data_IF_270219905980
#
_entry.id   IF_270219905980
#
_cell.length_a   1.000
_cell.length_b   1.000
_cell.length_c   1.000
_cell.angle_alpha   90.00
_cell.angle_beta   90.00
_cell.angle_gamma   90.00
#
_symmetry.space_group_name_H-M   'P 1'
#
loop_
_entity.id
_entity.type
_entity.pdbx_description
1 polymer ?
#
# COMPACT_ATOMS: atom_id res chain seq x y z
N UNK A 1 -5.92 11.74 -9.81
CA UNK A 1 -5.26 10.57 -9.24
C UNK A 1 -3.81 11.16 -8.62
N UNK A 2 -3.45 10.35 -7.55
CA UNK A 2 -2.51 10.86 -6.78
C UNK A 2 -0.85 9.54 -7.02
N UNK A 3 0.05 10.01 -7.52
CA UNK A 3 1.08 9.13 -7.73
C UNK A 3 2.12 9.26 -6.65
N UNK A 4 2.41 8.11 -6.29
CA UNK A 4 3.61 7.83 -5.10
C UNK A 4 4.42 6.98 -5.87
N UNK A 5 5.42 7.70 -5.81
CA UNK A 5 7.21 6.61 -6.33
C UNK A 5 7.89 6.57 -5.36
N UNK A 6 8.72 5.67 -5.00
CA UNK A 6 9.79 5.08 -4.55
C UNK A 6 10.60 3.75 -4.93
N UNK A 7 11.90 3.73 -4.93
CA UNK A 7 13.01 2.70 -5.33
C UNK A 7 12.21 1.58 -6.39
N UNK A 8 12.15 2.50 -7.72
CA UNK A 8 12.21 2.14 -8.98
C UNK A 8 10.38 1.96 -9.23
N UNK A 9 9.31 2.27 -8.38
CA UNK A 9 7.93 1.29 -8.63
C UNK A 9 7.66 2.65 -8.07
N UNK A 10 5.53 2.47 -8.73
CA UNK A 10 4.94 3.23 -8.21
C UNK A 10 3.76 2.75 -7.48
N UNK A 11 2.74 3.18 -6.94
CA UNK A 11 0.88 3.29 -6.68
C UNK A 11 0.61 4.53 -6.94
N UNK A 12 -0.76 5.02 -7.79
CA UNK A 12 -1.78 5.58 -7.87
C UNK A 12 -2.54 5.33 -6.90
N UNK A 13 -3.32 6.25 -6.61
CA UNK A 13 -4.28 6.39 -5.66
C UNK A 13 -5.69 7.09 -6.21
N UNK A 14 -6.81 6.89 -6.45
CA UNK A 14 -8.19 7.63 -6.99
C UNK A 14 -8.69 7.76 -5.38
N UNK A 15 -8.76 8.99 -5.53
CA UNK A 15 -9.38 9.55 -4.12
C UNK A 15 -10.87 9.38 -3.70
N UNK A 16 -11.49 9.22 -4.62
CA UNK A 16 -13.11 8.96 -4.81
C UNK A 16 -13.54 7.01 -4.19
N UNK A 17 -12.51 6.37 -5.07
CA UNK A 17 -12.58 5.09 -5.04
C UNK A 17 -12.13 4.37 -4.22
N UNK A 18 -10.82 5.00 -3.75
CA UNK A 18 -9.86 4.31 -2.79
C UNK A 18 -9.20 3.22 -3.20
N UNK A 19 -9.02 3.34 -4.80
CA UNK A 19 -8.43 2.19 -5.33
C UNK A 19 -6.96 2.68 -5.63
N UNK A 20 -6.62 1.65 -5.26
CA UNK A 20 -4.90 1.64 -5.28
C UNK A 20 -4.32 0.79 -6.38
N UNK A 21 -3.42 1.88 -7.59
CA UNK A 21 -3.05 0.80 -8.51
C UNK A 21 -1.84 0.82 -8.43
N UNK A 22 -1.06 -0.55 -8.56
CA UNK A 22 0.12 -0.72 -8.68
C UNK A 22 0.86 -0.55 -10.09
N UNK A 23 1.81 0.09 -10.01
CA UNK A 23 2.72 0.03 -11.26
C UNK A 23 4.11 -0.14 -11.45
N UNK A 24 4.13 -1.12 -11.85
CA UNK A 24 5.83 -1.87 -12.30
C UNK A 24 6.72 -0.68 -12.47
N UNK A 25 7.99 -1.14 -13.03
CA UNK A 25 9.44 -0.41 -13.26
C UNK A 25 9.29 1.50 -13.64
N UNK A 26 8.85 1.93 -12.34
CA UNK A 26 8.44 3.39 -12.41
C UNK A 26 9.88 3.88 -12.87
N UNK A 27 10.19 4.25 -13.90
CA UNK A 27 11.17 5.30 -14.79
C UNK A 27 10.60 6.84 -14.07
N UNK A 28 11.28 7.19 -13.82
CA UNK A 28 10.89 8.58 -13.21
C UNK A 28 10.67 9.63 -14.53
N UNK A 29 10.81 9.32 -15.76
CA UNK A 29 10.83 10.06 -16.86
C UNK A 29 9.54 9.38 -17.75
N UNK A 30 9.31 8.30 -17.58
CA UNK A 30 8.04 7.48 -17.73
C UNK A 30 7.04 8.14 -17.08
N UNK A 31 6.07 8.65 -17.94
CA UNK A 31 4.83 9.51 -17.46
C UNK A 31 3.18 8.55 -17.01
N UNK A 32 3.43 7.56 -17.42
CA UNK A 32 2.66 5.95 -17.54
C UNK A 32 3.34 4.63 -16.93
N UNK A 33 3.79 4.54 -16.50
CA UNK A 33 4.36 3.48 -16.00
C UNK A 33 3.08 2.17 -16.17
N UNK A 34 3.73 0.86 -15.98
CA UNK A 34 2.98 -0.35 -16.89
C UNK A 34 2.58 -0.79 -15.37
N UNK A 35 0.76 -0.80 -15.67
CA UNK A 35 -0.11 -1.28 -14.61
C UNK A 35 -0.01 -2.63 -14.31
N UNK A 36 0.16 -3.10 -13.72
CA UNK A 36 0.46 -4.46 -12.78
C UNK A 36 -0.03 -5.06 -11.70
N UNK A 37 -1.31 -4.54 -11.25
CA UNK A 37 -2.53 -5.12 -10.62
C UNK A 37 -3.00 -3.62 -9.54
N UNK A 38 -4.23 -4.24 -8.84
CA UNK A 38 -5.10 -3.23 -8.01
C UNK A 38 -5.33 -3.94 -6.87
N UNK A 39 -5.46 -2.79 -5.91
CA UNK A 39 -6.17 -3.56 -4.70
C UNK A 39 -7.32 -2.22 -3.55
N UNK A 40 -8.19 -2.69 -3.12
CA UNK A 40 -9.03 -1.02 -2.66
C UNK A 40 -8.92 -1.17 -0.93
N UNK A 41 -8.43 0.45 -0.45
CA UNK A 41 -8.22 0.36 0.74
C UNK A 41 -9.78 0.91 0.86
N UNK A 42 -10.48 0.42 2.38
CA UNK A 42 -11.28 0.30 2.77
C UNK A 42 -11.08 0.55 4.26
N UNK A 43 -11.92 1.57 4.56
CA UNK A 43 -11.67 2.59 5.91
C UNK A 43 -12.46 2.15 7.34
N UNK A 44 -12.26 1.04 7.63
CA UNK A 44 -12.73 0.24 8.59
C UNK A 44 -13.22 1.86 10.09
N UNK A 45 -12.37 2.89 10.00
CA UNK A 45 -12.47 3.56 11.35
C UNK A 45 -11.20 4.96 11.33
N UNK A 46 -11.33 5.63 11.76
CA UNK A 46 -10.44 6.96 12.05
C UNK A 46 -8.86 6.17 12.57
N UNK A 47 -8.18 5.34 12.50
CA UNK A 47 -7.09 4.49 12.43
C UNK A 47 -6.54 3.59 12.10
N UNK A 48 -7.93 2.95 11.40
CA UNK A 48 -7.58 1.24 10.97
C UNK A 48 -7.98 1.51 9.61
N UNK A 49 -7.65 0.60 8.91
CA UNK A 49 -7.54 0.73 7.07
C UNK A 49 -7.04 -0.74 7.08
N UNK A 50 -8.14 -1.36 5.93
CA UNK A 50 -7.93 -2.62 5.09
C UNK A 50 -7.28 -2.84 3.60
N UNK A 51 -6.76 -3.13 3.03
CA UNK A 51 -6.05 -3.44 1.86
C UNK A 51 -6.93 -4.59 1.55
N UNK A 52 -8.10 -4.96 0.61
CA UNK A 52 -9.25 -5.72 0.01
C UNK A 52 -8.75 -5.93 -1.45
N UNK A 53 -9.48 -6.65 -2.07
CA UNK A 53 -9.84 -7.31 -3.16
C UNK A 53 -8.21 -7.21 -4.24
N UNK A 54 -6.97 -7.83 -3.80
CA UNK A 54 -5.84 -7.96 -3.80
C UNK A 54 -5.61 -8.29 -5.40
N UNK A 55 -6.00 -8.04 -6.86
CA UNK A 55 -5.67 -8.55 -7.58
C UNK A 55 -4.31 -8.37 -8.36
N UNK A 56 -3.10 -9.20 -8.12
CA UNK A 56 -1.98 -8.57 -8.44
C UNK A 56 -0.42 -9.38 -8.64
N UNK A 57 0.53 -8.87 -10.05
CA UNK A 57 1.40 -9.49 -10.14
C UNK A 57 2.18 -8.99 -10.56
N UNK A 58 3.93 -9.45 -9.77
CA UNK A 58 4.81 -8.53 -9.79
C UNK A 58 5.18 -7.79 -8.51
N UNK A 59 4.11 -7.47 -7.34
CA UNK A 59 4.31 -6.46 -6.36
C UNK A 59 5.46 -6.83 -5.36
N UNK A 60 5.78 -5.80 -5.49
CA UNK A 60 6.93 -6.11 -4.41
C UNK A 60 7.26 -5.28 -3.22
N UNK A 61 8.24 -5.49 -2.21
CA UNK A 61 7.85 -5.07 -0.89
C UNK A 61 8.42 -3.05 -0.93
N UNK A 62 8.49 -2.89 -2.46
CA UNK A 62 8.68 -1.10 -1.96
C UNK A 62 7.01 -0.79 -2.70
N UNK A 63 6.35 -1.40 -3.12
CA UNK A 63 5.04 -1.36 -3.21
C UNK A 63 3.89 -1.22 -1.81
N UNK A 64 4.46 -2.35 -1.18
CA UNK A 64 3.58 -1.97 -0.17
C UNK A 64 4.05 -0.93 0.87
N UNK A 65 5.47 -0.53 0.72
CA UNK A 65 5.96 0.13 1.48
C UNK A 65 5.40 1.77 1.41
N UNK A 66 4.98 1.97 -0.01
CA UNK A 66 4.57 3.12 -0.50
C UNK A 66 3.05 3.14 0.63
N UNK A 67 2.45 1.82 0.27
CA UNK A 67 1.01 1.73 0.74
C UNK A 67 1.18 2.29 2.13
N UNK A 68 2.28 1.58 3.16
CA UNK A 68 2.30 2.44 4.47
C UNK A 68 2.28 3.68 4.46
N UNK A 69 3.53 3.93 3.57
CA UNK A 69 3.86 5.59 3.87
C UNK A 69 2.17 6.62 3.40
N UNK A 70 1.47 5.87 2.43
CA UNK A 70 0.35 6.92 2.45
C UNK A 70 -0.09 7.02 3.68
N UNK A 71 -0.59 5.71 4.41
CA UNK A 71 -1.64 5.61 5.36
C UNK A 71 -0.99 5.95 6.58
N UNK A 72 0.51 6.53 6.83
CA UNK A 72 1.10 7.14 7.53
C UNK A 72 0.85 8.87 7.89
N UNK A 73 0.78 9.05 6.58
CA UNK A 73 0.57 10.55 5.81
C UNK A 73 -1.35 10.65 6.51
N UNK A 74 -2.08 10.00 6.19
CA UNK A 74 -3.08 10.45 6.74
C UNK A 74 -3.46 9.33 8.24
N UNK A 75 -2.34 9.40 9.10
CA UNK A 75 -2.39 9.51 9.94
C UNK A 75 -3.34 7.95 10.74
N UNK A 76 -3.17 7.00 9.75
CA UNK A 76 -3.69 5.51 10.39
C UNK A 76 -2.23 5.24 11.21
N UNK A 77 -2.95 4.05 11.93
CA UNK A 77 -2.28 3.42 13.21
C UNK A 77 -2.31 1.51 12.40
N UNK A 78 -2.91 1.38 12.13
CA UNK A 78 -2.68 -0.40 11.50
C UNK A 78 -3.03 -0.05 10.21
N UNK A 79 -2.70 -0.96 9.36
CA UNK A 79 -3.01 -1.80 7.97
C UNK A 79 -3.57 -3.30 8.28
N UNK A 80 -4.77 -3.44 7.38
CA UNK A 80 -4.74 -5.33 7.59
C UNK A 80 -4.94 -4.98 6.14
N UNK A 81 -4.24 -6.51 5.44
CA UNK A 81 -4.29 -6.87 4.51
C UNK A 81 -4.29 -8.38 4.15
N UNK A 82 -4.72 -8.80 2.98
CA UNK A 82 -4.83 -10.39 3.08
C UNK A 82 -3.79 -10.50 2.43
N UNK A 83 -3.03 -12.19 2.67
CA UNK A 83 -1.82 -12.50 2.14
C UNK A 83 -1.62 -12.37 0.84
N UNK A 84 -0.22 -11.74 0.62
CA UNK A 84 0.34 -11.82 -0.73
C UNK A 84 1.29 -12.88 -0.28
N UNK A 85 1.13 -13.96 -1.69
CA UNK A 85 2.32 -15.16 -1.57
C UNK A 85 3.95 -14.34 -1.94
N UNK A 86 4.97 -14.82 -1.36
CA UNK A 86 5.98 -13.93 -1.59
C UNK A 86 6.03 -12.86 -0.81
N UNK A 87 5.21 -12.37 -0.26
CA UNK A 87 5.72 -10.88 0.11
C UNK A 87 4.78 -10.18 1.37
N UNK A 88 5.49 -9.84 2.29
CA UNK A 88 5.46 -10.30 3.78
C UNK A 88 6.22 -8.67 4.28
N UNK A 89 5.52 -7.18 4.61
CA UNK A 89 6.09 -6.44 5.41
C UNK A 89 7.17 -6.57 6.35
N UNK A 90 8.56 -6.35 6.56
CA UNK A 90 9.14 -6.38 8.10
C UNK A 90 7.92 -6.25 9.00
N UNK A 91 7.64 -6.89 10.05
CA UNK A 91 6.89 -6.45 11.56
C UNK A 91 5.52 -6.88 10.63
N UNK A 92 5.17 -7.51 9.97
CA UNK A 92 3.47 -7.80 9.66
C UNK A 92 3.79 -8.84 10.38
N UNK A 93 2.23 -9.36 11.52
CA UNK A 93 2.30 -9.92 11.70
C UNK A 93 0.65 -11.02 11.08
N UNK A 94 0.49 -12.28 11.31
CA UNK A 94 -0.93 -12.88 11.18
C UNK A 94 -1.99 -12.91 12.18
N UNK A 95 -3.08 -12.16 11.72
CA UNK A 95 -4.00 -12.34 13.06
C UNK A 95 -4.83 -13.64 13.37
N UNK A 96 -5.11 -14.27 14.09
CA UNK A 96 -5.61 -15.58 14.40
C UNK A 96 -6.96 -15.64 14.86
N UNK A 97 -7.33 -14.03 14.84
CA UNK A 97 -9.04 -13.62 15.51
C UNK A 97 -10.05 -13.12 14.85
N UNK A 98 -10.76 -12.96 14.35
CA UNK A 98 -11.97 -12.98 13.65
C UNK A 98 -12.11 -11.65 13.96
N UNK A 99 -12.46 -10.34 13.37
CA UNK A 99 -12.82 -10.81 11.43
C UNK A 99 -11.91 -10.88 10.74
N UNK A 100 -10.91 -10.38 10.85
CA UNK A 100 -9.86 -10.31 10.23
C UNK A 100 -8.56 -11.25 10.67
N UNK A 101 -8.84 -12.70 10.71
CA UNK A 101 -7.80 -14.19 10.60
C UNK A 101 -7.78 -14.03 9.25
N UNK A 102 -6.63 -14.40 9.51
CA UNK A 102 -5.19 -14.98 8.49
C UNK A 102 -5.20 -13.72 7.67
N UNK A 103 -5.62 -12.45 8.10
CA UNK A 103 -5.18 -11.00 7.39
C UNK A 103 -3.40 -10.63 7.97
N UNK A 104 -2.63 -9.96 7.47
CA UNK A 104 -1.45 -10.05 7.98
C UNK A 104 -1.90 -8.51 8.36
N UNK A 105 -2.03 -8.19 9.89
CA UNK A 105 -1.93 -6.86 10.56
C UNK A 105 0.07 -6.13 10.44
N UNK A 106 -0.56 -4.68 10.18
CA UNK A 106 0.82 -4.38 10.75
C UNK A 106 0.78 -2.54 11.28
N UNK A 107 1.41 -2.64 12.10
CA UNK A 107 1.14 -1.25 13.25
C UNK A 107 2.37 -0.16 12.41
N UNK A 108 1.79 0.66 12.04
CA UNK A 108 2.26 2.21 11.36
C UNK A 108 3.55 2.26 11.85
N UNK A 109 3.03 2.68 13.56
CA UNK A 109 3.80 3.35 14.24
C UNK A 109 5.25 2.59 14.21
N UNK A 110 5.01 1.34 14.67
CA UNK A 110 6.27 0.41 14.47
C UNK A 110 7.25 0.51 13.05
N UNK A 111 6.40 0.61 11.53
CA UNK A 111 7.40 0.52 10.27
C UNK A 111 7.53 2.38 9.76
N UNK A 112 7.14 3.61 11.07
CA UNK A 112 7.14 4.36 10.57
C UNK A 112 8.77 5.45 9.99
N UNK A 113 9.62 4.57 11.17
CA UNK A 113 11.45 4.92 10.76
C UNK A 113 11.95 4.48 9.85
N UNK A 114 11.52 3.01 9.73
CA UNK A 114 11.64 2.47 8.23
C UNK A 114 11.14 2.69 7.40
N UNK A 115 9.89 3.38 6.95
CA UNK A 115 9.22 3.61 5.50
C UNK A 115 9.67 5.43 5.48
N UNK A 116 10.59 5.70 4.34
CA UNK A 116 10.19 7.10 4.29
C UNK A 116 8.89 7.72 3.50
N UNK A 117 8.77 8.83 3.64
CA UNK A 117 7.49 9.18 3.00
C UNK A 117 7.62 9.16 1.65
N UNK A 118 6.57 8.62 0.98
CA UNK A 118 6.50 8.58 -0.39
C UNK A 118 6.27 10.24 -1.18
N UNK A 119 7.11 10.27 -2.08
CA UNK A 119 7.44 11.61 -3.40
C UNK A 119 5.98 11.44 -3.68
N UNK A 120 5.43 12.49 -3.11
CA UNK A 120 4.15 13.15 -4.08
C UNK A 120 4.30 13.62 -5.63
N UNK A 121 3.72 13.24 -6.38
CA UNK A 121 4.00 13.80 -7.72
C UNK A 121 2.31 13.82 -8.30
N UNK A 122 1.89 14.98 -8.43
CA UNK A 122 0.73 15.41 -8.99
C UNK A 122 0.62 14.73 -10.18
N UNK A 123 -0.07 14.35 -10.82
CA UNK A 123 -0.89 14.23 -12.24
C UNK A 123 -0.91 15.49 -13.05
N UNK A 124 -0.04 16.20 -13.57
CA UNK A 124 -1.28 17.44 -14.40
C UNK A 124 -2.05 17.06 -15.28
#
# INVERSE_FOLDING_TARGET
MKIYRAAGVAIGIEPTSEKIRFLGSADPADPRPPYIGSATAIHLNAAELLIANMSVTGVTRAHLRLIAGWAIARGYRWIYAERLPGHTLPLARRRTERPFADHFEIDLAAIARHVLPPEVQCAG
#
